data_IF_050424483940
#
_entry.id   IF_050424483940
#
_cell.length_a   1.000
_cell.length_b   1.000
_cell.length_c   1.000
_cell.angle_alpha   90.00
_cell.angle_beta   90.00
_cell.angle_gamma   90.00
#
_symmetry.space_group_name_H-M   'P 1'
#
loop_
_entity.id
_entity.type
_entity.pdbx_description
1 polymer ?
#
# COMPACT_ATOMS: atom_id res chain seq x y z
N UNK A 1 4.82 20.87 -15.83
CA UNK A 1 4.35 19.70 -14.65
C UNK A 1 6.22 19.43 -13.96
N UNK A 2 6.08 19.48 -13.23
CA UNK A 2 8.05 19.15 -12.43
C UNK A 2 8.43 17.93 -12.87
N UNK A 3 9.68 17.79 -12.83
CA UNK A 3 9.82 15.70 -13.00
C UNK A 3 9.81 15.55 -11.86
N UNK A 4 9.86 15.81 -10.97
CA UNK A 4 9.25 15.49 -9.44
C UNK A 4 7.86 14.63 -9.23
N UNK A 5 6.92 15.27 -10.04
CA UNK A 5 5.73 15.14 -10.25
C UNK A 5 4.90 13.79 -11.28
N UNK A 6 6.05 14.12 -12.21
CA UNK A 6 5.84 13.02 -13.43
C UNK A 6 6.54 11.22 -12.57
N UNK A 7 7.29 11.55 -12.43
CA UNK A 7 7.83 10.61 -11.23
C UNK A 7 6.51 9.98 -10.74
N UNK A 8 6.09 10.95 -9.91
CA UNK A 8 5.20 10.54 -8.73
C UNK A 8 3.91 9.94 -9.67
N UNK A 9 3.65 10.34 -10.57
CA UNK A 9 2.87 9.66 -11.25
C UNK A 9 2.70 8.02 -12.42
N UNK A 10 3.97 7.91 -12.39
CA UNK A 10 4.61 6.44 -12.90
C UNK A 10 4.86 5.66 -11.21
N UNK A 11 4.98 6.05 -10.38
CA UNK A 11 4.98 5.28 -8.78
C UNK A 11 4.13 4.06 -9.04
N UNK A 12 2.82 3.83 -9.34
CA UNK A 12 2.15 1.97 -9.62
C UNK A 12 3.30 1.42 -9.96
N UNK A 13 4.01 1.88 -11.49
CA UNK A 13 4.65 0.55 -12.01
C UNK A 13 5.86 0.32 -11.33
N UNK A 14 6.73 1.95 -10.96
CA UNK A 14 7.58 1.89 -10.11
C UNK A 14 7.80 0.79 -8.68
N UNK A 15 6.53 1.20 -7.94
CA UNK A 15 6.14 -0.03 -6.42
C UNK A 15 6.14 -1.18 -7.45
N UNK A 16 5.13 -1.33 -7.92
CA UNK A 16 4.75 -2.72 -8.57
C UNK A 16 6.29 -3.78 -8.73
N UNK A 17 7.24 -3.12 -9.48
CA UNK A 17 8.03 -3.89 -9.95
C UNK A 17 9.24 -4.45 -9.35
N UNK A 18 9.22 -3.31 -8.60
CA UNK A 18 9.84 -3.42 -6.83
C UNK A 18 9.65 -4.23 -6.11
N UNK A 19 8.36 -4.22 -6.06
CA UNK A 19 7.58 -5.57 -5.04
C UNK A 19 7.89 -6.49 -5.76
N UNK A 20 7.73 -6.86 -6.74
CA UNK A 20 7.85 -8.01 -7.61
C UNK A 20 9.33 -8.80 -7.87
N UNK A 21 10.07 -7.33 -8.05
CA UNK A 21 11.90 -8.02 -7.90
C UNK A 21 12.14 -8.72 -6.18
N UNK A 22 11.57 -8.07 -5.04
CA UNK A 22 11.51 -8.60 -3.70
C UNK A 22 11.40 -9.65 -3.75
N UNK A 23 9.93 -9.85 -4.01
CA UNK A 23 9.28 -11.22 -4.39
C UNK A 23 10.41 -12.65 -4.23
N UNK A 24 10.38 -11.71 -6.02
CA UNK A 24 11.89 -13.46 -6.84
C UNK A 24 12.91 -13.30 -6.24
N UNK A 25 13.19 -12.29 -5.53
CA UNK A 25 14.63 -12.58 -4.20
C UNK A 25 14.27 -12.86 -3.12
N UNK A 26 13.52 -12.69 -2.58
CA UNK A 26 13.08 -13.58 -1.01
C UNK A 26 12.28 -15.03 -1.24
N UNK A 27 11.68 -14.93 -2.47
CA UNK A 27 10.76 -15.81 -2.65
C UNK A 27 9.84 -16.15 -1.65
N UNK A 28 9.38 -15.59 -0.83
CA UNK A 28 9.07 -15.41 0.32
C UNK A 28 7.22 -15.58 0.52
N UNK A 29 6.45 -16.34 0.83
CA UNK A 29 5.25 -16.89 1.15
C UNK A 29 4.70 -15.28 1.94
N UNK A 30 5.56 -15.09 2.98
CA UNK A 30 4.97 -13.59 3.43
C UNK A 30 4.79 -12.28 2.66
N UNK A 31 5.99 -12.32 1.90
CA UNK A 31 5.38 -10.92 0.56
C UNK A 31 4.29 -11.59 -0.73
N UNK A 32 4.33 -13.06 -1.04
CA UNK A 32 3.51 -13.28 -1.41
C UNK A 32 1.78 -12.79 -1.07
N UNK A 33 1.39 -13.14 0.18
CA UNK A 33 0.39 -13.29 0.97
C UNK A 33 0.47 -11.27 1.07
N UNK A 34 1.10 -10.48 1.47
CA UNK A 34 1.52 -8.81 1.62
C UNK A 34 1.20 -8.42 -0.15
N UNK A 35 1.59 -9.32 -1.16
CA UNK A 35 1.25 -8.72 -2.75
C UNK A 35 -0.23 -8.85 -3.28
N UNK A 36 -1.04 -10.13 -2.23
CA UNK A 36 -2.34 -10.51 -2.33
C UNK A 36 -2.87 -9.70 -1.88
N UNK A 37 -2.27 -9.35 -0.27
CA UNK A 37 -3.68 -8.05 0.42
C UNK A 37 -3.32 -6.79 -0.66
N UNK A 38 -2.19 -6.53 -1.21
CA UNK A 38 -2.20 -5.29 -1.57
C UNK A 38 -3.60 -5.07 -3.10
N UNK A 39 -3.04 -6.09 -3.71
CA UNK A 39 -4.23 -6.26 -4.70
C UNK A 39 -5.74 -6.36 -4.23
N UNK A 40 -5.78 -7.35 -3.23
CA UNK A 40 -7.29 -7.29 -2.53
C UNK A 40 -8.14 -5.77 -2.21
N UNK A 41 -6.70 -5.02 -1.74
CA UNK A 41 -7.50 -3.80 -1.48
C UNK A 41 -7.64 -2.91 -2.28
N UNK A 42 -6.67 -3.23 -3.69
CA UNK A 42 -7.04 -2.39 -4.99
C UNK A 42 -8.98 -2.28 -5.44
N UNK A 43 -9.15 -4.14 -5.45
CA UNK A 43 -10.04 -4.34 -5.56
C UNK A 43 -11.12 -3.82 -4.79
N UNK A 44 -10.84 -4.15 -3.59
CA UNK A 44 -11.88 -3.63 -2.30
C UNK A 44 -12.30 -1.87 -2.71
N UNK A 45 -11.63 -1.27 -2.86
CA UNK A 45 -11.79 0.09 -2.74
C UNK A 45 -12.32 0.19 -4.30
N UNK A 46 -11.92 -0.41 -5.38
CA UNK A 46 -12.40 0.17 -6.67
C UNK A 46 -13.80 -0.23 -6.54
N UNK A 47 -14.23 -1.37 -5.96
CA UNK A 47 -15.71 -2.06 -5.40
C UNK A 47 -16.45 -0.78 -4.77
N UNK A 48 -15.84 0.02 -3.87
CA UNK A 48 -16.46 1.09 -2.82
C UNK A 48 -17.16 2.27 -3.78
N UNK A 49 -15.80 2.49 -4.36
CA UNK A 49 -15.91 3.80 -5.50
C UNK A 49 -17.61 3.44 -6.12
N UNK A 50 -17.40 2.25 -6.99
CA UNK A 50 -18.86 1.97 -7.69
C UNK A 50 -20.18 2.18 -6.76
N UNK A 51 -19.78 1.91 -5.61
CA UNK A 51 -21.02 2.27 -4.74
C UNK A 51 -21.52 3.46 -4.46
N UNK A 52 -20.30 4.64 -3.97
CA UNK A 52 -20.18 5.72 -3.30
C UNK A 52 -20.64 6.70 -4.84
N UNK A 53 -19.75 6.60 -6.02
CA UNK A 53 -19.59 7.21 -7.10
C UNK A 53 -19.47 8.72 -6.98
N UNK A 54 -19.26 9.30 -5.91
CA UNK A 54 -18.43 10.47 -5.86
C UNK A 54 -17.87 10.92 -6.81
N UNK A 55 -17.79 12.58 -7.85
CA UNK A 55 -17.89 12.78 -9.08
C UNK A 55 -16.12 12.92 -8.50
N UNK A 56 -15.01 13.05 -9.71
CA UNK A 56 -13.54 14.11 -9.43
C UNK A 56 -13.99 15.49 -9.21
N UNK A 57 -12.80 16.21 -8.96
CA UNK A 57 -12.81 17.82 -9.43
C UNK A 57 -12.99 18.14 -10.52
N UNK A 58 -13.74 18.94 -11.02
CA UNK A 58 -13.89 19.37 -12.14
C UNK A 58 -12.73 20.30 -12.72
N UNK A 59 -12.94 19.74 -14.04
CA UNK A 59 -11.65 20.37 -14.95
C UNK A 59 -10.34 19.81 -14.62
N UNK A 60 -9.89 19.30 -13.60
CA UNK A 60 -8.65 18.60 -13.52
C UNK A 60 -8.22 17.13 -14.12
N UNK A 61 -8.97 16.26 -14.15
CA UNK A 61 -8.78 15.42 -13.98
C UNK A 61 -9.42 14.97 -15.30
N UNK A 62 -8.44 14.23 -16.31
CA UNK A 62 -9.05 13.35 -17.65
C UNK A 62 -8.96 12.26 -17.46
N UNK A 63 -9.53 11.62 -16.23
CA UNK A 63 -9.90 10.13 -16.14
C UNK A 63 -11.33 10.01 -16.02
N UNK A 64 -12.35 9.45 -16.47
CA UNK A 64 -13.88 9.18 -16.79
C UNK A 64 -13.78 8.10 -15.44
N UNK A 65 -13.72 8.29 -14.15
CA UNK A 65 -13.80 7.53 -13.08
C UNK A 65 -14.31 8.46 -11.98
N UNK A 66 -15.14 7.30 -11.31
CA UNK A 66 -15.40 7.97 -9.44
C UNK A 66 -14.00 8.06 -9.21
N UNK A 67 -13.90 9.19 -8.53
CA UNK A 67 -12.83 9.86 -7.23
C UNK A 67 -13.65 9.15 -5.81
N UNK A 68 -13.74 8.99 -5.40
CA UNK A 68 -13.90 8.32 -4.18
C UNK A 68 -13.99 6.71 -3.57
N UNK A 69 -13.51 6.62 -2.78
CA UNK A 69 -12.03 6.64 -2.26
C UNK A 69 -11.13 6.64 -3.63
N UNK A 70 -10.26 7.46 -3.01
CA UNK A 70 -8.87 7.09 -3.54
C UNK A 70 -8.19 6.47 -3.70
N UNK A 71 -7.86 5.15 -4.68
CA UNK A 71 -7.63 3.96 -4.76
C UNK A 71 -6.15 3.90 -4.98
N UNK A 72 -5.20 4.80 -5.44
CA UNK A 72 -4.03 4.91 -5.06
C UNK A 72 -3.22 5.36 -4.03
N UNK A 73 -4.15 6.18 -3.19
CA UNK A 73 -4.15 6.71 -1.56
C UNK A 73 -4.22 5.31 -0.62
N UNK A 74 -5.47 4.85 -1.26
CA UNK A 74 -5.41 3.49 -0.58
C UNK A 74 -4.70 1.97 -0.38
N UNK A 75 -4.01 1.73 -1.57
CA UNK A 75 -3.18 0.73 -2.03
C UNK A 75 -1.15 1.36 -1.70
N UNK A 76 -1.22 2.63 -1.96
CA UNK A 76 -0.10 3.13 -1.33
C UNK A 76 -0.15 2.98 0.69
N UNK A 77 -1.15 3.35 0.98
CA UNK A 77 -1.43 3.28 2.81
C UNK A 77 -0.96 2.06 2.89
N UNK A 78 -2.01 1.51 2.24
CA UNK A 78 -2.04 -0.60 2.30
C UNK A 78 -0.28 -1.07 2.83
N UNK A 79 0.62 -0.45 1.86
CA UNK A 79 1.74 -1.03 1.86
C UNK A 79 2.81 -0.41 3.02
N UNK A 80 2.50 0.92 2.90
CA UNK A 80 3.13 1.81 4.24
C UNK A 80 2.75 0.88 5.67
N UNK A 81 1.56 1.05 5.89
CA UNK A 81 0.78 0.72 7.21
C UNK A 81 1.64 -1.03 7.73
N UNK A 82 1.59 -1.76 6.16
CA UNK A 82 2.07 -2.97 6.30
C UNK A 82 3.54 -3.39 6.48
N UNK A 83 4.32 -2.46 5.75
CA UNK A 83 5.38 -2.57 6.25
C UNK A 83 5.88 -2.17 7.70
N UNK A 84 5.51 -1.01 7.77
CA UNK A 84 5.30 -0.65 9.75
C UNK A 84 5.25 -2.08 10.74
N UNK A 85 4.03 -2.46 10.37
CA UNK A 85 3.62 -3.91 11.08
C UNK A 85 4.43 -5.06 11.04
N UNK A 86 4.64 -5.58 9.71
CA UNK A 86 5.66 -6.43 9.47
C UNK A 86 7.19 -6.47 9.74
N UNK A 87 8.38 -4.93 9.88
CA UNK A 87 9.41 -4.26 10.46
C UNK A 87 9.08 -5.25 11.79
N UNK A 88 8.09 -4.83 12.62
CA UNK A 88 7.89 -4.50 13.92
C UNK A 88 7.53 -6.04 14.54
N UNK A 89 7.02 -6.64 13.62
CA UNK A 89 6.44 -7.76 14.61
C UNK A 89 6.55 -8.93 14.02
N UNK A 90 7.08 -9.48 12.47
CA UNK A 90 7.03 -10.18 12.38
C UNK A 90 8.59 -10.63 12.21
N UNK A 91 8.99 -11.97 12.04
CA UNK A 91 10.64 -12.15 12.04
C UNK A 91 11.34 -11.72 10.59
N UNK A 92 12.62 -11.60 10.57
CA UNK A 92 12.94 -10.85 9.23
C UNK A 92 13.60 -11.99 8.38
N UNK A 93 13.36 -12.42 7.76
CA UNK A 93 12.87 -12.81 5.99
C UNK A 93 14.90 -13.50 6.35
N UNK A 94 15.28 -14.67 5.81
CA UNK A 94 16.46 -15.34 6.15
C UNK A 94 17.38 -14.58 4.98
N UNK A 95 16.72 -14.19 4.01
CA UNK A 95 17.88 -13.86 2.77
C UNK A 95 17.77 -12.01 2.89
N UNK A 96 17.06 -11.36 4.32
CA UNK A 96 17.99 -10.46 4.77
C UNK A 96 18.80 -10.31 5.53
N UNK A 97 19.49 -9.16 5.85
CA UNK A 97 20.89 -8.99 6.98
C UNK A 97 19.82 -8.83 8.21
N UNK A 98 20.72 -9.59 9.11
CA UNK A 98 19.58 -10.26 10.28
C UNK A 98 19.95 -8.79 11.66
N UNK A 99 19.50 -7.49 11.02
CA UNK A 99 20.19 -6.33 11.87
C UNK A 99 18.90 -5.62 12.39
N UNK A 100 19.27 -4.91 13.29
CA UNK A 100 17.99 -3.61 13.92
C UNK A 100 17.62 -2.25 12.42
N UNK A 101 18.42 -2.53 12.08
CA UNK A 101 18.40 -1.69 10.47
C UNK A 101 17.52 -2.41 10.06
N UNK A 102 17.43 -3.54 8.92
CA UNK A 102 16.33 -4.26 8.72
C UNK A 102 15.24 -3.77 9.23
N UNK A 103 14.61 -3.55 10.53
CA UNK A 103 13.53 -3.06 11.23
C UNK A 103 12.99 -1.70 10.81
N UNK A 104 14.15 -1.19 11.21
CA UNK A 104 14.03 0.25 11.39
C UNK A 104 13.80 1.06 9.68
N UNK A 105 14.97 0.79 8.41
CA UNK A 105 15.07 1.62 7.17
C UNK A 105 13.77 1.29 6.99
N UNK A 106 13.38 0.07 6.20
CA UNK A 106 12.22 -0.02 5.65
C UNK A 106 10.62 0.76 5.84
N UNK A 107 10.18 1.16 7.01
CA UNK A 107 9.21 2.12 7.73
C UNK A 107 9.27 3.73 7.40
N UNK A 108 10.88 3.72 7.80
CA UNK A 108 11.18 5.86 7.49
C UNK A 108 11.63 6.11 6.32
N UNK A 109 11.49 4.86 4.92
CA UNK A 109 11.52 5.06 3.68
C UNK A 109 9.90 5.35 3.18
N UNK A 110 8.94 4.04 3.38
CA UNK A 110 7.93 3.94 3.24
C UNK A 110 7.04 4.77 3.69
N UNK A 111 6.86 5.48 4.52
CA UNK A 111 6.07 6.19 5.02
C UNK A 111 6.11 7.52 4.35
N UNK A 112 7.25 8.49 4.39
CA UNK A 112 7.08 9.51 3.89
C UNK A 112 7.05 9.29 2.91
N UNK A 113 7.79 7.82 1.78
CA UNK A 113 7.43 8.01 0.71
C UNK A 113 6.16 7.86 -0.21
N UNK A 114 5.43 7.21 0.74
CA UNK A 114 3.82 7.12 0.67
C UNK A 114 2.89 8.13 0.70
N UNK A 115 3.02 8.56 1.68
CA UNK A 115 2.30 9.95 2.05
C UNK A 115 2.49 11.23 0.82
N UNK A 116 4.07 11.00 0.18
CA UNK A 116 4.70 11.95 -0.44
C UNK A 116 3.38 11.78 -2.35
N UNK A 117 3.09 10.13 -2.13
CA UNK A 117 2.53 9.54 -3.30
C UNK A 117 1.22 10.10 -3.57
N UNK A 118 0.62 9.96 -2.03
CA UNK A 118 -1.19 10.28 -1.83
C UNK A 118 -1.12 11.83 -2.44
N UNK A 119 -0.21 12.11 -1.48
CA UNK A 119 -0.71 14.07 -1.70
C UNK A 119 -0.18 14.41 -3.04
N UNK A 120 0.64 14.04 -4.00
CA UNK A 120 0.72 14.09 -4.97
C UNK A 120 -0.72 13.80 -6.16
N UNK A 121 -1.45 13.15 -5.56
CA UNK A 121 -3.27 12.92 -5.82
C UNK A 121 -3.93 14.27 -6.26
N UNK A 122 -4.03 15.13 -5.10
CA UNK A 122 -3.97 16.09 -4.93
C UNK A 122 -3.34 17.63 -5.99
N UNK A 123 -1.99 17.81 -5.84
CA UNK A 123 -1.45 18.36 -6.73
C UNK A 123 -1.37 18.22 -7.65
N UNK A 124 -1.75 16.86 -8.42
CA UNK A 124 -1.88 16.18 -9.88
C UNK A 124 -3.45 16.58 -10.09
N UNK A 125 -4.30 17.02 -9.77
CA UNK A 125 -5.97 17.35 -10.07
C UNK A 125 -6.25 16.19 -10.11
N UNK A 126 -5.78 15.10 -9.46
CA UNK A 126 -6.73 13.63 -9.52
C UNK A 126 -8.18 13.48 -8.57
N UNK A 127 -7.62 14.37 -7.72
CA UNK A 127 -8.16 14.01 -6.12
C UNK A 127 -8.78 15.33 -5.37
N UNK A 128 -9.46 15.26 -4.56
CA UNK A 128 -9.84 16.23 -3.59
C UNK A 128 -9.39 15.70 -2.21
N UNK A 129 -8.88 16.49 -1.04
CA UNK A 129 -8.11 16.27 -0.06
C UNK A 129 -8.91 14.88 0.61
N UNK A 130 -10.19 14.75 0.91
CA UNK A 130 -11.37 14.07 1.48
C UNK A 130 -11.19 12.98 0.81
N UNK A 131 -11.19 12.67 -0.85
CA UNK A 131 -11.12 11.88 -1.44
C UNK A 131 -9.17 10.72 -1.12
N UNK A 132 -8.70 11.40 -0.85
CA UNK A 132 -6.97 11.04 -0.69
C UNK A 132 -7.17 10.48 1.12
N UNK A 133 -7.50 11.51 1.75
CA UNK A 133 -7.66 11.13 3.01
C UNK A 133 -8.51 9.65 3.74
N UNK A 134 -9.99 9.75 2.91
CA UNK A 134 -10.52 8.74 3.36
C UNK A 134 -10.03 7.06 2.33
N UNK A 135 -9.75 7.55 1.19
CA UNK A 135 -8.28 6.49 0.88
C UNK A 135 -7.38 6.09 1.69
N UNK A 136 -6.37 7.20 2.11
CA UNK A 136 -5.29 6.93 3.07
C UNK A 136 -6.36 5.81 4.36
N UNK A 137 -6.73 6.22 4.91
CA UNK A 137 -7.48 5.35 6.02
C UNK A 137 -7.98 4.52 5.43
N UNK A 138 -8.97 4.16 4.76
CA UNK A 138 -9.28 3.05 4.41
C UNK A 138 -7.84 1.86 4.25
N UNK A 139 -6.66 2.04 3.63
CA UNK A 139 -5.80 1.41 2.73
C UNK A 139 -5.40 1.40 4.94
N UNK A 140 -4.79 1.97 5.41
CA UNK A 140 -4.46 1.70 6.23
C UNK A 140 -5.53 1.00 7.39
N UNK A 141 -6.71 0.53 7.50
CA UNK A 141 -7.82 -0.34 8.07
C UNK A 141 -7.55 -1.23 7.44
N UNK A 142 -7.31 -1.51 6.22
CA UNK A 142 -7.34 -2.86 5.10
C UNK A 142 -5.85 -3.87 5.40
N UNK A 143 -5.10 -2.39 5.27
CA UNK A 143 -3.53 -3.27 6.17
C UNK A 143 -3.79 -4.14 7.36
N UNK A 144 -4.03 -3.23 8.23
CA UNK A 144 -4.24 -3.55 9.78
C UNK A 144 -5.00 -4.94 10.09
N UNK A 145 -6.12 -5.07 9.21
CA UNK A 145 -7.21 -6.37 9.17
C UNK A 145 -6.08 -7.35 8.27
N UNK A 146 -5.33 -7.01 7.35
CA UNK A 146 -4.89 -8.14 6.21
C UNK A 146 -3.72 -8.49 7.14
N UNK A 147 -2.83 -7.71 7.81
CA UNK A 147 -1.69 -8.28 8.70
C UNK A 147 -2.10 -9.06 9.85
N UNK A 148 -3.21 -8.81 10.23
CA UNK A 148 -3.64 -9.21 11.80
C UNK A 148 -4.31 -10.88 11.45
N UNK A 149 -4.97 -10.98 10.26
CA UNK A 149 -5.03 -12.39 9.61
C UNK A 149 -3.78 -13.68 9.29
N UNK A 150 -2.80 -12.84 8.61
CA UNK A 150 -1.89 -13.55 8.52
C UNK A 150 -0.79 -14.21 10.03
N UNK A 151 -0.69 -12.99 10.93
CA UNK A 151 -0.22 -12.90 12.15
C UNK A 151 -1.04 -14.36 13.08
N UNK A 152 -2.19 -14.34 13.03
CA UNK A 152 -3.25 -15.32 13.78
C UNK A 152 -2.57 -16.74 13.06
N UNK A 153 -2.95 -17.06 11.95
CA UNK A 153 -2.49 -18.21 10.67
C UNK A 153 -1.37 -18.64 11.32
N UNK A 154 -0.36 -17.64 11.14
CA UNK A 154 1.56 -17.93 11.73
C UNK A 154 1.52 -18.38 12.96
N UNK A 155 0.68 -17.82 13.92
CA UNK A 155 0.69 -18.11 15.47
C UNK A 155 -0.18 -19.75 15.48
N UNK A 156 -1.15 -20.09 14.84
CA UNK A 156 -1.88 -21.15 14.96
C UNK A 156 -1.10 -22.28 14.01
N UNK A 157 -0.42 -22.15 12.94
CA UNK A 157 0.60 -22.72 12.50
C UNK A 157 1.83 -23.32 13.42
N UNK A 158 2.56 -22.20 13.97
CA UNK A 158 3.53 -23.04 14.58
C UNK A 158 2.95 -23.50 15.88
N UNK A 159 1.62 -23.40 16.50
CA UNK A 159 0.90 -23.99 17.55
C UNK A 159 0.62 -25.63 17.68
N UNK A 160 0.52 -25.25 16.18
CA UNK A 160 -0.10 -26.91 15.99
C UNK A 160 0.95 -27.77 15.32
N UNK A 161 1.43 -27.82 14.66
CA UNK A 161 2.68 -28.21 13.72
C UNK A 161 4.10 -28.46 14.52
N UNK A 162 4.17 -29.93 14.62
CA UNK A 162 5.61 -30.05 15.97
C UNK A 162 6.54 -30.11 14.77
#
# INVERSE_FOLDING_TARGET
MSVWLQILNRTSRIVTALTALFFLYTRSLGVAYFIAGAVACSIFVKSVKKVIRQPRPPGLSKKVSYGMPSTHSATIMFYATYIVLASALLPIHQSLPQSPLTRVVPPVVAVPWASSIALSRIRLGHHTPAQVFVGSVLGCAFAASWFSLEKTVTEYVIAVVP
#
